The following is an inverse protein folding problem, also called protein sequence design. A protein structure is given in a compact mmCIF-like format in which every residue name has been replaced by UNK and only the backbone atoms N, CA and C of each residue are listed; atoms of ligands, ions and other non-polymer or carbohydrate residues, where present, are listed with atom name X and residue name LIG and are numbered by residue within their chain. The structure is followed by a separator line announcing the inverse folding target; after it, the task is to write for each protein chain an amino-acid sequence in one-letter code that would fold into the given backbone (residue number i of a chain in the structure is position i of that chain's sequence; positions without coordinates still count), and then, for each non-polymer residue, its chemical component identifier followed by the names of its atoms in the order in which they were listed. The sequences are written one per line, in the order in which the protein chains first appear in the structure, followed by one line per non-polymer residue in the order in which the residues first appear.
data_IF_976971516140
#
_entry.id   IF_976971516140
#
_cell.length_a   1.000
_cell.length_b   1.000
_cell.length_c   1.000
_cell.angle_alpha   90.00
_cell.angle_beta   90.00
_cell.angle_gamma   90.00
#
_symmetry.space_group_name_H-M   'P 1'
#
loop_
_entity.id
_entity.type
_entity.pdbx_description
1 polymer ?
#
# COMPACT_ATOMS: atom_id res chain seq x y z
N UNK A 1 2.29 20.89 -4.53
CA UNK A 1 3.42 20.42 -4.28
C UNK A 1 4.30 20.99 -2.76
N UNK A 2 4.48 19.99 -2.35
CA UNK A 2 5.12 20.80 -0.65
C UNK A 2 6.50 21.52 -1.18
N UNK A 3 7.47 21.05 -2.16
CA UNK A 3 8.46 21.77 -2.51
C UNK A 3 8.71 21.50 -3.96
N UNK A 4 9.35 22.69 -4.58
CA UNK A 4 9.82 22.42 -6.11
C UNK A 4 10.11 21.25 -6.45
N UNK A 5 11.28 20.91 -5.78
CA UNK A 5 12.44 19.51 -5.77
C UNK A 5 11.55 18.98 -5.88
N UNK A 6 10.42 18.58 -5.63
CA UNK A 6 9.51 17.19 -5.34
C UNK A 6 8.24 17.40 -6.31
N UNK A 7 8.32 18.33 -7.42
CA UNK A 7 7.37 18.17 -8.57
C UNK A 7 6.94 17.05 -9.16
N UNK A 8 7.94 16.49 -9.71
CA UNK A 8 7.75 15.39 -10.50
C UNK A 8 7.53 14.32 -10.07
N UNK A 9 7.47 14.03 -9.33
CA UNK A 9 7.49 12.81 -7.64
C UNK A 9 6.56 12.82 -7.11
N UNK A 10 5.76 14.05 -6.27
CA UNK A 10 4.78 14.28 -5.41
C UNK A 10 3.58 14.88 -5.81
N UNK A 11 3.15 14.46 -6.23
CA UNK A 11 1.37 14.56 -7.12
C UNK A 11 0.60 13.72 -6.56
N UNK A 12 -1.28 14.50 -7.22
CA UNK A 12 -2.05 13.42 -7.56
C UNK A 12 -2.92 13.42 -8.88
N UNK A 13 -3.54 12.61 -8.93
CA UNK A 13 -4.14 12.25 -10.03
C UNK A 13 -5.59 11.91 -9.98
N UNK A 14 -6.65 12.52 -10.30
CA UNK A 14 -8.27 12.29 -10.27
C UNK A 14 -8.77 11.27 -11.71
N UNK A 15 -9.23 10.01 -11.55
CA UNK A 15 -9.49 9.45 -12.35
C UNK A 15 -10.52 8.31 -12.56
N UNK A 16 -11.86 8.16 -12.92
CA UNK A 16 -12.93 7.77 -13.14
C UNK A 16 -12.97 7.55 -11.39
N UNK A 17 -13.27 8.40 -10.34
CA UNK A 17 -13.64 8.06 -9.11
C UNK A 17 -12.60 7.46 -7.90
N UNK A 18 -11.25 7.63 -9.00
CA UNK A 18 -10.27 7.09 -7.98
C UNK A 18 -8.97 8.06 -7.89
N UNK A 19 -8.66 8.63 -6.64
CA UNK A 19 -7.54 9.21 -6.78
C UNK A 19 -6.63 8.58 -6.59
N UNK A 20 -5.25 8.60 -7.36
CA UNK A 20 -3.93 8.38 -6.89
C UNK A 20 -3.17 9.46 -6.77
N UNK A 21 -2.60 8.93 -5.57
CA UNK A 21 -1.51 10.11 -4.92
C UNK A 21 0.17 9.59 -4.96
N UNK A 22 0.74 9.97 -5.66
CA UNK A 22 2.59 10.03 -5.66
C UNK A 22 3.21 10.46 -4.58
N UNK A 23 4.21 9.41 -3.77
CA UNK A 23 5.10 10.39 -3.14
C UNK A 23 6.31 9.97 -2.87
N UNK A 24 7.63 10.93 -2.55
CA UNK A 24 8.69 10.36 -2.72
C UNK A 24 9.25 10.14 -1.12
N UNK A 25 9.44 8.57 -1.33
CA UNK A 25 9.70 8.08 -0.22
C UNK A 25 11.60 8.13 0.32
N UNK A 26 12.03 8.26 -1.04
CA UNK A 26 13.14 8.65 -1.21
C UNK A 26 14.06 9.76 -0.61
N UNK A 27 13.11 11.06 -0.44
CA UNK A 27 13.44 12.37 -0.48
C UNK A 27 11.97 13.26 0.16
N UNK A 28 12.85 13.86 2.10
CA UNK A 28 11.91 14.99 2.23
C UNK A 28 10.24 14.66 2.41
N UNK A 29 10.38 13.43 2.93
CA UNK A 29 9.37 12.94 3.66
C UNK A 29 8.58 13.51 4.80
N UNK A 30 8.99 14.24 4.92
CA UNK A 30 8.57 15.00 6.43
C UNK A 30 7.76 15.95 5.58
N UNK A 31 7.79 16.86 4.78
CA UNK A 31 7.79 17.93 4.00
C UNK A 31 6.47 17.56 3.24
N UNK A 32 6.54 16.40 2.95
CA UNK A 32 5.07 15.56 2.60
C UNK A 32 4.27 15.63 3.31
N UNK A 33 4.25 15.83 4.04
CA UNK A 33 3.18 15.16 5.64
C UNK A 33 1.94 16.45 5.09
N UNK A 34 2.19 17.71 5.57
CA UNK A 34 0.95 18.32 5.26
C UNK A 34 0.36 18.66 3.88
N UNK A 35 1.16 18.62 2.65
CA UNK A 35 0.51 18.59 1.39
C UNK A 35 -0.29 16.91 1.47
N UNK A 36 0.17 15.81 1.75
CA UNK A 36 -0.70 14.64 1.79
C UNK A 36 -1.85 14.75 2.80
N UNK A 37 -1.85 15.39 3.75
CA UNK A 37 -3.40 15.65 4.58
C UNK A 37 -4.08 16.04 3.93
N UNK A 38 -4.01 17.55 3.56
CA UNK A 38 -4.74 18.70 2.17
C UNK A 38 -5.41 17.97 0.94
N UNK A 39 -4.40 16.82 0.06
CA UNK A 39 -4.62 15.98 -0.34
C UNK A 39 -5.77 15.32 0.04
N UNK A 40 -5.43 14.99 1.01
CA UNK A 40 -6.57 13.82 1.49
C UNK A 40 -7.96 14.34 2.07
N UNK A 41 -8.11 14.98 2.76
CA UNK A 41 -8.96 15.88 3.32
C UNK A 41 -10.07 16.54 1.90
N UNK A 42 -9.10 17.27 0.38
CA UNK A 42 -10.00 17.66 -0.14
C UNK A 42 -10.55 16.45 -1.42
N UNK A 43 -10.59 14.82 -0.83
CA UNK A 43 -10.79 13.81 -1.98
C UNK A 43 -12.33 13.67 -1.56
N UNK A 44 -12.56 13.59 -2.93
CA UNK A 44 -14.74 13.75 -3.01
C UNK A 44 -14.28 12.00 -4.20
N UNK A 45 -13.48 11.57 -4.42
CA UNK A 45 -13.22 10.12 -5.05
C UNK A 45 -13.73 8.85 -4.24
N UNK A 46 -14.02 7.70 -4.69
CA UNK A 46 -14.82 6.72 -4.00
C UNK A 46 -13.63 5.86 -3.59
N UNK A 47 -12.80 5.79 -4.09
CA UNK A 47 -11.29 4.96 -4.26
C UNK A 47 -10.06 6.10 -3.76
N UNK A 48 -9.39 5.48 -2.79
CA UNK A 48 -7.74 6.31 -2.87
C UNK A 48 -6.77 5.36 -2.68
N UNK A 49 -5.64 4.99 -3.88
CA UNK A 49 -4.47 4.70 -3.78
C UNK A 49 -3.09 5.30 -3.91
N UNK A 50 -2.34 4.93 -2.84
CA UNK A 50 -1.20 5.33 -2.69
C UNK A 50 0.34 4.98 -3.27
N UNK A 51 0.72 5.29 -3.75
CA UNK A 51 2.23 4.65 -4.53
C UNK A 51 3.12 5.67 -4.20
N UNK A 52 4.50 4.80 -3.66
CA UNK A 52 5.55 5.10 -3.14
C UNK A 52 6.48 3.96 -3.02
N UNK A 53 8.05 4.02 -3.66
CA UNK A 53 9.26 3.12 -3.52
C UNK A 53 9.38 2.10 -2.40
N UNK A 54 9.58 2.80 -1.23
CA UNK A 54 9.65 1.92 0.18
C UNK A 54 8.46 1.12 0.83
N UNK A 55 8.89 -0.08 0.74
CA UNK A 55 7.37 -0.37 1.36
C UNK A 55 7.25 -0.19 3.00
N UNK A 56 6.08 -0.07 3.57
CA UNK A 56 5.70 0.63 4.66
C UNK A 56 6.51 -0.97 5.66
N UNK A 57 5.77 -2.31 5.05
CA UNK A 57 6.11 -3.17 5.66
C UNK A 57 7.10 -4.12 4.88
N UNK A 58 8.25 -4.37 5.34
CA UNK A 58 9.17 -5.41 4.50
C UNK A 58 8.79 -6.55 4.68
N UNK A 59 9.16 -7.50 3.55
CA UNK A 59 9.60 -9.16 3.92
C UNK A 59 10.98 -9.40 3.83
N UNK A 60 11.31 -8.38 3.73
CA UNK A 60 12.82 -8.22 3.36
C UNK A 60 13.54 -8.24 4.94
N UNK A 61 15.41 -8.91 5.15
CA UNK A 61 15.96 -8.62 5.90
C UNK A 61 16.90 -7.36 6.10
N UNK A 62 16.56 -6.35 7.05
CA UNK A 62 17.22 -5.36 7.20
C UNK A 62 16.76 -4.07 6.36
N UNK A 63 15.34 -3.91 5.78
CA UNK A 63 14.63 -3.33 4.55
C UNK A 63 13.62 -2.77 5.30
N UNK A 64 13.34 -2.82 6.44
CA UNK A 64 12.11 -2.10 7.50
C UNK A 64 12.78 -0.19 7.45
N UNK A 65 11.59 0.27 7.41
CA UNK A 65 11.35 1.87 7.07
C UNK A 65 10.40 2.24 8.42
N UNK A 66 11.14 2.15 9.59
CA UNK A 66 9.73 2.84 10.27
C UNK A 66 9.31 3.75 10.51
N UNK A 67 10.61 5.02 10.01
CA UNK A 67 10.35 6.45 9.62
C UNK A 67 9.10 6.78 8.66
N UNK A 68 8.65 6.03 7.58
CA UNK A 68 7.76 6.06 6.32
C UNK A 68 6.62 5.81 7.50
N UNK A 69 6.07 4.11 8.21
CA UNK A 69 5.00 3.98 8.72
C UNK A 69 4.99 5.72 10.05
N UNK A 70 5.95 6.04 10.35
CA UNK A 70 5.93 6.94 11.78
C UNK A 70 5.21 7.76 11.31
N UNK A 71 5.60 8.78 9.95
CA UNK A 71 5.09 10.12 9.12
C UNK A 71 3.89 9.67 8.77
N UNK A 72 3.64 8.69 7.84
CA UNK A 72 2.30 8.81 6.64
C UNK A 72 1.50 8.12 7.35
N UNK A 73 1.60 6.36 7.79
CA UNK A 73 0.97 6.15 8.03
C UNK A 73 -0.69 6.07 9.39
N UNK A 74 -0.22 7.08 9.95
CA UNK A 74 -1.66 7.91 11.02
C UNK A 74 -2.70 8.43 9.73
N UNK A 75 -2.03 8.99 9.21
CA UNK A 75 -2.53 9.67 8.13
C UNK A 75 -3.17 9.10 6.86
N UNK A 76 -2.74 7.87 6.67
CA UNK A 76 -3.56 6.99 5.17
C UNK A 76 -4.58 6.32 5.89
N UNK A 77 -4.23 6.09 7.23
CA UNK A 77 -5.44 4.88 8.41
C UNK A 77 -6.69 6.43 8.55
N UNK A 78 -6.47 7.73 9.11
CA UNK A 78 -7.47 8.34 9.49
C UNK A 78 -8.27 8.49 7.72
N UNK A 79 -7.55 9.25 7.35
CA UNK A 79 -8.23 9.38 5.40
C UNK A 79 -8.87 8.10 4.97
N UNK A 80 -8.79 7.15 5.69
CA UNK A 80 -9.33 5.36 4.97
C UNK A 80 -8.66 5.16 3.83
N UNK A 81 -7.23 5.40 3.34
CA UNK A 81 -6.59 4.99 2.02
C UNK A 81 -7.23 3.53 1.79
N UNK A 82 -7.12 2.84 0.59
CA UNK A 82 -7.56 1.98 0.69
C UNK A 82 -6.67 0.83 -0.18
N UNK A 83 -6.11 1.28 -0.48
CA UNK A 83 -4.68 0.11 -0.94
C UNK A 83 -3.40 1.19 -1.59
N UNK A 84 -1.99 0.67 -1.05
CA UNK A 84 -0.93 1.29 -0.76
C UNK A 84 -0.38 0.11 -2.29
N UNK A 85 0.86 0.97 -2.89
CA UNK A 85 1.32 0.46 -3.84
C UNK A 85 2.97 0.39 -3.35
N UNK A 86 3.56 -0.52 -3.49
CA UNK A 86 5.30 -0.49 -3.62
C UNK A 86 6.33 -1.56 -4.13
N UNK A 87 7.53 -0.99 -4.09
CA UNK A 87 8.29 -1.68 -5.01
C UNK A 87 9.46 -1.91 -3.68
N UNK A 88 11.03 -1.77 -4.20
CA UNK A 88 12.15 -2.22 -3.32
C UNK A 88 12.69 -2.94 -3.12
N UNK A 89 11.56 -4.14 -2.79
CA UNK A 89 12.24 -5.36 -1.85
C UNK A 89 12.51 -6.36 -2.61
N UNK A 90 11.96 -5.96 -4.07
CA UNK A 90 11.88 -7.51 -5.14
C UNK A 90 12.04 -8.57 -4.43
N UNK A 91 10.78 -8.84 -3.97
CA UNK A 91 9.72 -10.07 -3.46
C UNK A 91 8.44 -8.78 -2.97
N UNK A 92 7.49 -10.47 -3.54
CA UNK A 92 6.01 -10.21 -3.43
C UNK A 92 5.42 -10.16 -1.36
N UNK A 93 4.88 -8.92 -0.95
CA UNK A 93 4.21 -9.64 0.04
C UNK A 93 2.66 -8.56 -0.23
N UNK A 94 1.81 -9.05 0.78
CA UNK A 94 0.64 -8.44 0.61
C UNK A 94 0.21 -8.48 1.92
N UNK A 95 -0.75 -7.42 2.43
CA UNK A 95 -1.20 -7.54 3.86
C UNK A 95 -2.73 -7.91 3.37
N UNK A 96 -3.34 -8.15 4.91
CA UNK A 96 -4.86 -8.02 4.66
C UNK A 96 -5.15 -6.25 5.15
N UNK A 97 -5.95 -6.06 5.79
CA UNK A 97 -6.40 -4.38 6.43
C UNK A 97 -5.82 -4.46 7.44
N UNK A 98 -4.69 -3.02 7.45
CA UNK A 98 -4.22 -3.35 8.61
C UNK A 98 -4.58 -1.79 9.36
N UNK A 99 -4.78 -1.14 10.34
CA UNK A 99 -5.08 0.03 11.10
C UNK A 99 -3.47 0.68 11.91
N UNK A 100 -3.29 1.74 11.89
CA UNK A 100 -1.98 2.52 12.69
C UNK A 100 -1.96 2.41 14.23
N UNK A 101 -3.17 2.03 14.89
CA UNK A 101 -2.91 2.24 16.67
C UNK A 101 -2.36 0.84 16.84
N UNK A 102 -2.64 -0.58 15.95
CA UNK A 102 -1.76 -1.88 16.14
C UNK A 102 -0.37 -2.03 15.17
N UNK A 103 -0.13 -1.17 14.51
CA UNK A 103 0.82 -0.78 13.81
C UNK A 103 1.92 -0.18 14.50
N UNK A 104 1.85 0.91 15.19
CA UNK A 104 3.47 1.39 15.51
C UNK A 104 4.13 1.14 16.86
N UNK A 105 3.84 -0.52 16.82
CA UNK A 105 4.24 -1.59 17.90
C UNK A 105 5.34 -2.40 16.99
N UNK A 106 5.20 -2.33 15.57
CA UNK A 106 6.20 -3.09 15.16
C UNK A 106 7.84 -2.82 15.31
N UNK A 107 8.75 -4.03 15.20
CA UNK A 107 8.64 -5.26 14.69
C UNK A 107 7.80 -6.07 15.82
N UNK A 108 7.88 -5.75 17.37
CA UNK A 108 7.23 -6.94 17.59
C UNK A 108 5.68 -7.15 17.98
N UNK A 109 5.12 -6.41 17.22
CA UNK A 109 3.76 -6.87 16.96
C UNK A 109 3.24 -6.74 15.28
N UNK A 110 3.83 -7.52 14.50
CA UNK A 110 3.47 -8.02 13.27
C UNK A 110 2.02 -8.30 12.92
N UNK A 111 2.21 -9.41 13.84
CA UNK A 111 0.89 -10.51 13.32
C UNK A 111 -0.42 -9.42 14.72
N UNK A 112 0.13 -9.85 16.08
CA UNK A 112 -0.50 -8.44 16.77
C UNK A 112 -1.36 -6.71 15.73
N UNK A 113 -0.75 -6.46 15.22
CA UNK A 113 -1.03 -5.47 14.39
C UNK A 113 -1.94 -5.67 13.06
N UNK A 114 -2.13 -7.13 12.78
CA UNK A 114 -2.85 -7.47 11.84
C UNK A 114 -4.01 -7.26 12.29
N UNK A 115 -5.15 -6.05 11.30
CA UNK A 115 -6.62 -6.75 11.53
C UNK A 115 -7.41 -6.58 10.22
N UNK A 116 -7.49 -7.84 10.01
CA UNK A 116 -8.17 -8.53 8.64
C UNK A 116 -9.62 -7.63 8.40
N UNK A 117 -10.21 -6.74 9.09
CA UNK A 117 -11.58 -6.53 8.89
C UNK A 117 -11.03 -4.66 8.57
N UNK A 118 -9.90 -4.36 9.01
CA UNK A 118 -10.35 -2.76 8.98
C UNK A 118 -8.90 -2.04 8.53
N UNK A 119 -8.86 -1.03 7.51
CA UNK A 119 -7.45 -0.31 7.29
C UNK A 119 -6.67 -0.79 6.07
N UNK A 120 -6.06 -0.14 5.40
CA UNK A 120 -4.91 -0.41 3.74
C UNK A 120 -4.65 -1.32 4.07
N UNK A 121 -4.90 -1.85 2.75
CA UNK A 121 -4.24 -2.84 2.40
C UNK A 121 -2.76 -2.69 1.90
N UNK A 122 -1.94 -3.12 1.94
CA UNK A 122 -0.50 -2.69 1.59
C UNK A 122 -0.07 -3.91 0.34
N UNK A 123 0.51 -3.60 -0.47
CA UNK A 123 1.37 -4.49 -1.39
C UNK A 123 2.55 -3.55 -1.79
N UNK A 124 3.80 -4.88 -1.85
CA UNK A 124 5.05 -4.83 -2.14
C UNK A 124 5.13 -5.75 -3.30
N UNK A 125 5.68 -5.39 -4.55
CA UNK A 125 5.97 -6.33 -5.61
C UNK A 125 7.08 -6.01 -6.31
N UNK A 126 7.63 -7.54 -7.41
CA UNK A 126 8.91 -7.15 -7.98
C UNK A 126 8.37 -7.62 -9.33
N UNK A 127 8.77 -6.73 -10.78
CA UNK A 127 8.70 -6.94 -12.00
C UNK A 127 10.12 -7.27 -12.48
N UNK A 128 11.08 -7.31 -12.00
CA UNK A 128 12.01 -7.32 -12.79
C UNK A 128 12.89 -8.61 -12.15
N UNK A 129 14.10 -9.37 -13.06
CA UNK A 129 14.98 -10.35 -12.77
C UNK A 129 15.48 -9.97 -11.24
N UNK A 130 16.24 -9.28 -10.60
CA UNK A 130 16.48 -9.20 -9.37
C UNK A 130 15.60 -9.52 -8.35
N UNK A 131 15.70 -10.65 -7.06
CA UNK A 131 15.42 -11.38 -6.65
C UNK A 131 15.70 -11.27 -4.69
N UNK A 132 15.00 -10.77 -4.23
CA UNK A 132 15.29 -10.91 -2.55
C UNK A 132 14.62 -11.98 -2.12
N UNK A 133 15.52 -12.81 -0.58
CA UNK A 133 15.03 -13.37 -0.29
C UNK A 133 13.80 -12.88 1.45
N UNK A 134 12.43 -14.04 1.49
CA UNK A 134 11.92 -13.35 2.32
C UNK A 134 12.00 -13.70 3.51
N UNK A 135 12.31 -12.85 4.88
CA UNK A 135 13.41 -13.01 5.95
C UNK A 135 11.65 -12.90 7.62
N UNK A 136 10.95 -12.07 6.94
CA UNK A 136 9.86 -11.80 8.05
C UNK A 136 8.49 -11.89 7.30
N UNK A 137 7.65 -12.12 7.75
CA UNK A 137 6.19 -12.48 6.96
C UNK A 137 5.00 -12.64 7.95
N UNK A 138 5.00 -12.55 9.02
CA UNK A 138 3.86 -12.83 9.73
C UNK A 138 2.83 -11.53 9.86
N UNK A 139 3.36 -10.35 9.21
CA UNK A 139 2.28 -9.74 8.46
C UNK A 139 1.63 -9.51 7.14
N UNK A 140 1.91 -10.81 6.38
CA UNK A 140 1.74 -11.19 5.27
C UNK A 140 0.42 -11.92 5.22
N UNK A 141 -0.35 -11.62 4.52
CA UNK A 141 -1.24 -13.02 3.56
C UNK A 141 -1.05 -13.25 2.64
N UNK A 142 -0.48 -13.33 1.70
CA UNK A 142 0.41 -13.13 0.66
C UNK A 142 1.89 -13.43 0.61
N UNK A 143 2.56 -14.16 0.12
CA UNK A 143 4.00 -13.56 -0.30
C UNK A 143 4.52 -14.72 -0.81
N UNK A 144 5.72 -14.32 -2.28
CA UNK A 144 6.56 -14.27 -2.90
C UNK A 144 8.02 -14.48 -2.74
N UNK A 145 8.75 -15.39 -3.12
CA UNK A 145 10.00 -14.75 -3.65
C UNK A 145 10.43 -15.38 -4.92
N UNK A 146 11.66 -15.49 -5.97
CA UNK A 146 12.03 -15.56 -6.88
C UNK A 146 10.74 -15.77 -8.24
N UNK A 147 10.19 -14.95 -8.19
CA UNK A 147 8.71 -14.80 -9.05
C UNK A 147 8.70 -13.28 -9.52
N UNK A 148 8.30 -13.13 -10.85
CA UNK A 148 8.45 -12.05 -11.01
C UNK A 148 6.78 -11.42 -11.83
N UNK A 149 6.00 -10.44 -11.04
CA UNK A 149 4.68 -10.39 -10.73
C UNK A 149 3.98 -8.96 -11.30
N UNK A 150 2.99 -9.05 -12.68
CA UNK A 150 2.52 -7.37 -12.38
C UNK A 150 1.18 -7.95 -12.24
N UNK A 151 0.93 -6.32 -12.14
CA UNK A 151 -0.77 -6.54 -11.41
C UNK A 151 -1.42 -5.77 -12.07
N UNK A 152 -3.07 -6.22 -12.11
CA UNK A 152 -4.30 -5.75 -12.71
C UNK A 152 -5.38 -5.11 -12.06
N UNK A 153 -5.49 -4.06 -11.94
CA UNK A 153 -6.56 -3.28 -10.75
C UNK A 153 -7.77 -2.75 -11.62
N UNK A 154 -8.95 -3.88 -11.36
CA UNK A 154 -10.29 -3.65 -11.94
C UNK A 154 -11.36 -2.52 -11.02
N UNK A 155 -11.43 -1.33 -11.61
CA UNK A 155 -12.16 -0.25 -10.36
C UNK A 155 -13.49 -0.13 -10.83
N UNK A 156 -14.66 -0.30 -9.93
CA UNK A 156 -15.72 0.53 -10.29
C UNK A 156 -16.64 1.14 -8.80
N UNK A 157 -17.56 1.55 -8.89
CA UNK A 157 -17.93 2.58 -7.88
C UNK A 157 -18.08 1.42 -6.36
N UNK A 158 -18.46 0.56 -6.37
CA UNK A 158 -18.84 -0.76 -5.31
C UNK A 158 -17.77 -1.43 -4.71
N UNK A 159 -16.76 -1.74 -5.85
CA UNK A 159 -15.36 -2.53 -5.67
C UNK A 159 -13.99 -2.62 -6.44
N UNK A 160 -13.16 -2.53 -6.07
CA UNK A 160 -11.53 -2.41 -6.59
C UNK A 160 -11.27 -4.21 -6.33
N UNK A 161 -11.10 -4.39 -7.65
CA UNK A 161 -10.25 -6.08 -7.37
C UNK A 161 -9.04 -6.24 -7.92
N UNK A 162 -8.00 -6.69 -7.31
CA UNK A 162 -6.83 -6.53 -7.57
C UNK A 162 -6.13 -8.33 -7.96
N UNK A 163 -5.60 -8.31 -9.11
CA UNK A 163 -4.99 -9.04 -9.12
C UNK A 163 -3.68 -9.46 -9.43
N UNK A 164 -2.34 -10.33 -8.98
CA UNK A 164 -1.90 -10.46 -9.10
C UNK A 164 -1.20 -11.62 -9.92
N UNK A 165 -0.74 -11.43 -11.59
CA UNK A 165 -0.20 -12.77 -11.84
C UNK A 165 1.55 -12.89 -12.36
N UNK A 166 1.86 -13.96 -12.60
CA UNK A 166 3.23 -14.02 -13.17
C UNK A 166 3.25 -13.91 -13.94
N UNK A 167 5.14 -13.41 -14.69
CA UNK A 167 5.13 -13.27 -16.01
C UNK A 167 4.57 -14.03 -17.00
N UNK A 168 4.68 -15.72 -16.67
CA UNK A 168 3.74 -16.73 -17.63
C UNK A 168 2.19 -16.23 -17.71
N UNK A 169 1.58 -14.87 -17.18
CA UNK A 169 0.39 -15.19 -16.91
C UNK A 169 -0.26 -15.92 -16.18
N UNK A 170 0.18 -16.63 -15.66
CA UNK A 170 -0.63 -17.63 -14.14
C UNK A 170 -1.31 -16.69 -13.17
N UNK A 171 -2.48 -16.86 -12.68
CA UNK A 171 -2.99 -16.06 -11.59
C UNK A 171 -2.01 -16.73 -10.40
N UNK A 172 -1.43 -15.67 -9.53
CA UNK A 172 -0.91 -15.67 -8.19
C UNK A 172 -1.72 -15.32 -7.17
N UNK A 173 -2.26 -13.94 -6.98
CA UNK A 173 -2.72 -13.79 -5.95
C UNK A 173 -4.08 -12.63 -6.57
N UNK A 174 -5.29 -12.99 -6.13
CA UNK A 174 -6.14 -12.05 -6.16
C UNK A 174 -6.91 -11.73 -4.21
N UNK A 175 -7.57 -10.25 -4.37
CA UNK A 175 -8.52 -9.87 -3.56
C UNK A 175 -9.69 -8.58 -4.08
N UNK A 176 -10.55 -8.67 -3.31
CA UNK A 176 -11.40 -7.69 -4.04
C UNK A 176 -11.76 -6.66 -2.56
N UNK A 177 -11.65 -5.25 -2.62
CA UNK A 177 -12.28 -4.75 -1.98
C UNK A 177 -13.52 -4.18 -1.99
N UNK A 178 -14.57 -4.39 -1.14
CA UNK A 178 -16.24 -3.90 -1.56
C UNK A 178 -16.16 -2.40 -0.18
N UNK A 179 -16.71 -1.31 -1.38
CA UNK A 179 -17.61 -0.42 -0.24
C UNK A 179 -18.76 -1.32 0.60
N UNK A 180 -18.39 -0.36 1.82
CA UNK A 180 -20.12 -0.57 2.42
C UNK A 180 -20.21 0.86 3.28
N UNK A 181 -21.23 1.09 3.28
CA UNK A 181 -22.04 2.42 3.52
C UNK A 181 -22.04 2.75 5.23
N UNK A 182 -21.34 3.31 5.79
CA UNK A 182 -20.95 3.40 6.71
C UNK A 182 -20.36 2.42 7.43
N UNK A 183 -19.56 2.00 6.75
CA UNK A 183 -18.78 0.56 7.46
C UNK A 183 -17.29 0.62 6.93
N UNK A 184 -16.27 -0.05 7.39
CA UNK A 184 -14.86 -0.22 6.78
C UNK A 184 -15.61 -1.23 5.52
N UNK A 185 -14.07 -0.95 4.21
CA UNK A 185 -14.25 -1.74 3.30
C UNK A 185 -13.96 -3.30 3.78
N UNK A 186 -15.00 -4.02 3.12
CA UNK A 186 -14.83 -5.54 2.95
C UNK A 186 -13.94 -6.05 2.09
N UNK A 187 -12.42 -6.70 3.24
CA UNK A 187 -12.11 -7.40 2.22
C UNK A 187 -12.10 -8.86 1.91
N UNK A 188 -12.32 -8.88 0.31
CA UNK A 188 -12.38 -10.93 0.43
C UNK A 188 -11.13 -11.25 -0.41
N UNK A 189 -10.60 -12.46 -0.04
CA UNK A 189 -9.67 -13.31 -0.69
C UNK A 189 -10.18 -13.85 -2.03
N UNK A 190 -9.27 -14.23 -2.78
CA UNK A 190 -10.00 -14.63 -4.23
C UNK A 190 -9.66 -16.20 -4.34
#
# INVERSE_FOLDING_TARGET
VPDPALAETVYYIDYQGVRFISLDSNNAQESQVEWLKKVLESNTNIWTIVTFHHPMFSPGSDRDNPKIRKLWKPILDEFKVDLILSGHDHTYARTGQIASKKIMNIPEGYEKAYDPKIGTVNVVSVSGPKMYKITKGAFAKRMAEDTQLYQIIDVNQSRLRFRAFKATGELYDEFSLKKREGKPNLLVEG
#
